data_IF_827389617823
#
_entry.id   IF_827389617823
#
_cell.length_a   1.000
_cell.length_b   1.000
_cell.length_c   1.000
_cell.angle_alpha   90.00
_cell.angle_beta   90.00
_cell.angle_gamma   90.00
#
_symmetry.space_group_name_H-M   'P 1'
#
loop_
_entity.id
_entity.type
_entity.pdbx_description
1 polymer ?
#
# COMPACT_ATOMS: atom_id res chain seq x y z
N UNK A 1 17.68 58.30 -41.48
CA UNK A 1 18.07 56.08 -41.58
C UNK A 1 17.99 56.68 -39.44
N UNK A 2 17.10 56.08 -39.08
CA UNK A 2 16.68 56.14 -37.43
C UNK A 2 16.88 54.95 -37.23
N UNK A 3 17.92 54.38 -36.78
CA UNK A 3 17.67 52.65 -36.27
C UNK A 3 17.64 52.60 -34.64
N UNK A 4 15.40 51.73 -34.61
CA UNK A 4 15.46 51.84 -33.18
C UNK A 4 16.03 50.73 -32.87
N UNK A 5 16.73 50.31 -31.80
CA UNK A 5 17.12 49.38 -31.14
C UNK A 5 15.80 49.09 -30.21
N UNK A 6 15.12 47.75 -30.22
CA UNK A 6 14.27 47.17 -29.57
C UNK A 6 15.09 46.33 -28.14
N UNK A 7 15.24 46.99 -27.18
CA UNK A 7 15.79 46.19 -25.74
C UNK A 7 14.46 45.09 -25.56
N UNK A 8 14.37 43.89 -25.53
CA UNK A 8 13.19 42.98 -25.49
C UNK A 8 14.12 42.50 -23.49
N UNK A 9 13.09 42.78 -22.30
CA UNK A 9 13.19 42.61 -21.93
C UNK A 9 12.86 41.08 -21.33
N UNK A 10 13.83 39.94 -21.46
CA UNK A 10 13.60 38.54 -20.97
C UNK A 10 13.03 38.27 -19.19
N UNK A 11 11.54 38.60 -18.99
CA UNK A 11 11.35 37.84 -18.30
C UNK A 11 12.05 36.41 -18.05
N UNK A 12 12.90 36.56 -16.97
CA UNK A 12 13.20 35.20 -16.63
C UNK A 12 12.02 34.59 -15.82
N UNK A 13 11.11 33.63 -15.99
CA UNK A 13 9.96 32.83 -15.59
C UNK A 13 10.86 32.08 -14.54
N UNK A 14 11.24 31.90 -13.29
CA UNK A 14 11.82 31.29 -12.52
C UNK A 14 10.43 30.14 -12.00
N UNK A 15 10.92 29.14 -12.73
CA UNK A 15 9.24 28.20 -12.71
C UNK A 15 9.58 28.00 -11.05
N UNK A 16 8.70 28.66 -10.44
CA UNK A 16 8.35 28.03 -8.85
C UNK A 16 7.92 26.69 -8.87
N UNK A 17 9.06 25.41 -8.37
CA UNK A 17 8.98 24.28 -8.54
C UNK A 17 8.11 23.82 -7.01
N UNK A 18 6.85 23.66 -8.00
CA UNK A 18 6.04 22.81 -7.52
C UNK A 18 6.66 21.33 -6.25
N UNK A 19 7.08 21.44 -5.52
CA UNK A 19 7.48 21.02 -4.31
C UNK A 19 6.64 19.67 -4.53
N UNK A 20 7.18 18.77 -5.17
CA UNK A 20 6.78 17.62 -5.52
C UNK A 20 5.78 16.87 -4.10
N UNK A 21 5.13 16.60 -3.93
CA UNK A 21 3.77 16.19 -2.83
C UNK A 21 4.25 14.79 -2.90
N UNK A 22 5.22 14.43 -2.24
CA UNK A 22 6.34 12.78 -2.37
C UNK A 22 6.63 12.66 -0.81
N UNK A 23 6.58 11.41 -0.33
CA UNK A 23 6.80 11.01 0.73
C UNK A 23 8.65 10.82 0.95
N UNK A 24 9.06 11.28 -0.02
CA UNK A 24 10.94 10.89 -0.36
C UNK A 24 11.49 11.95 0.53
N UNK A 25 12.83 11.78 1.26
CA UNK A 25 13.33 12.60 2.08
C UNK A 25 14.09 13.98 1.11
N UNK A 26 14.18 15.13 1.90
CA UNK A 26 14.68 16.05 1.09
C UNK A 26 16.24 15.80 0.92
N UNK A 27 17.16 15.65 -0.45
CA UNK A 27 17.50 15.57 -0.42
C UNK A 27 19.25 16.09 -0.08
N UNK A 28 18.88 17.47 0.63
CA UNK A 28 20.09 18.46 1.38
C UNK A 28 20.09 17.66 2.87
N UNK A 29 19.04 16.65 3.35
CA UNK A 29 19.10 16.48 4.30
C UNK A 29 19.59 14.64 4.58
N UNK A 30 20.23 14.37 3.55
CA UNK A 30 20.01 12.92 3.10
C UNK A 30 21.20 12.26 4.31
N UNK A 31 20.37 11.54 5.51
CA UNK A 31 21.24 10.92 6.24
C UNK A 31 20.44 10.21 7.48
N UNK A 32 18.98 10.74 7.70
CA UNK A 32 18.42 10.24 8.46
C UNK A 32 17.27 8.74 7.86
N UNK A 33 17.57 7.52 8.92
CA UNK A 33 17.15 6.92 8.43
C UNK A 33 15.56 6.94 8.78
N UNK A 34 15.17 7.45 9.83
CA UNK A 34 13.73 7.51 10.52
C UNK A 34 13.13 8.65 10.05
N UNK A 35 12.08 9.28 9.55
CA UNK A 35 11.75 10.78 9.50
C UNK A 35 10.01 10.27 9.91
N UNK A 36 10.00 11.68 10.88
CA UNK A 36 8.49 11.79 11.49
C UNK A 36 8.15 13.20 10.69
N UNK A 37 6.36 12.96 9.89
CA UNK A 37 6.06 13.49 8.99
C UNK A 37 4.73 14.55 9.53
N UNK A 38 4.75 15.35 8.94
CA UNK A 38 3.12 16.83 9.24
C UNK A 38 2.70 16.13 7.50
N UNK A 39 1.56 15.93 7.59
CA UNK A 39 0.81 15.43 6.16
C UNK A 39 -0.87 15.94 6.10
N UNK A 40 -0.40 17.12 5.18
CA UNK A 40 -1.58 17.57 5.14
C UNK A 40 -2.62 17.13 3.60
N UNK A 41 -3.73 16.55 3.41
CA UNK A 41 -4.47 16.20 2.74
C UNK A 41 -5.22 17.12 1.83
N UNK A 42 -5.90 17.05 0.44
CA UNK A 42 -7.16 17.64 0.18
C UNK A 42 -8.20 16.71 -0.77
N UNK A 43 -9.12 16.66 0.21
CA UNK A 43 -9.80 15.16 -0.31
C UNK A 43 -8.72 13.63 -0.15
N UNK A 44 -8.70 13.27 -1.02
CA UNK A 44 -7.90 12.01 -1.12
C UNK A 44 -6.66 12.38 -1.69
N UNK A 45 -6.17 13.33 -1.65
CA UNK A 45 -4.45 14.01 -2.61
C UNK A 45 -3.74 14.30 -1.22
N UNK A 46 -2.91 13.50 -1.01
CA UNK A 46 -2.07 13.94 -0.32
C UNK A 46 -1.46 16.34 -0.91
N UNK A 47 -1.45 17.00 -0.12
CA UNK A 47 -1.09 18.19 -0.32
C UNK A 47 0.10 18.79 0.24
N UNK A 48 0.78 18.55 1.41
CA UNK A 48 2.01 18.29 1.92
C UNK A 48 2.29 17.24 2.58
N UNK A 49 3.56 17.22 2.27
CA UNK A 49 4.08 16.09 3.55
C UNK A 49 5.78 16.99 3.98
N UNK A 50 5.61 17.48 5.27
CA UNK A 50 6.88 18.01 5.90
C UNK A 50 7.36 17.13 7.07
N UNK A 51 9.11 17.16 6.77
CA UNK A 51 9.42 16.54 7.76
C UNK A 51 9.57 17.41 9.08
N UNK A 52 8.82 16.78 10.43
CA UNK A 52 8.60 17.22 11.56
C UNK A 52 10.50 17.67 12.57
N UNK A 53 10.00 18.28 12.91
CA UNK A 53 11.49 19.58 13.80
C UNK A 53 11.35 19.69 15.07
N UNK A 54 12.32 20.07 15.74
CA UNK A 54 12.15 20.38 17.61
C UNK A 54 10.52 21.64 17.39
N UNK A 55 11.22 22.51 15.92
CA UNK A 55 10.34 23.35 16.31
C UNK A 55 9.32 23.43 15.35
N UNK A 56 8.18 22.30 15.46
CA UNK A 56 7.14 22.10 14.05
C UNK A 56 6.50 23.15 15.35
N UNK A 57 5.36 23.51 14.49
CA UNK A 57 3.85 24.66 14.93
C UNK A 57 2.93 23.72 14.89
N UNK A 58 2.91 22.33 14.38
CA UNK A 58 1.80 21.67 14.52
C UNK A 58 1.63 20.24 15.63
N UNK A 59 2.59 20.09 15.82
CA UNK A 59 3.07 18.76 16.43
C UNK A 59 4.13 18.51 17.33
N UNK A 60 3.68 18.09 18.85
CA UNK A 60 5.07 17.92 19.55
C UNK A 60 5.03 16.27 19.61
N UNK A 61 6.40 15.76 19.15
CA UNK A 61 6.54 14.42 18.91
C UNK A 61 7.38 13.67 20.29
N UNK A 62 7.50 12.57 20.25
CA UNK A 62 8.06 11.41 20.83
C UNK A 62 8.14 10.27 20.59
N UNK A 63 9.63 9.67 20.78
CA UNK A 63 9.60 8.35 20.49
C UNK A 63 10.21 7.51 21.47
N UNK A 64 9.40 6.28 21.77
CA UNK A 64 9.86 5.28 22.90
C UNK A 64 10.37 4.11 21.70
N UNK A 65 11.68 3.53 22.57
CA UNK A 65 12.25 2.73 21.79
C UNK A 65 12.28 1.45 22.55
N UNK A 66 12.11 0.51 22.30
CA UNK A 66 12.26 -0.64 23.31
C UNK A 66 12.67 -2.25 22.46
N UNK A 67 14.02 -3.01 22.62
CA UNK A 67 14.78 -3.56 22.18
C UNK A 67 13.90 -5.48 21.92
N UNK A 68 13.56 -5.86 21.05
CA UNK A 68 12.84 -7.06 20.99
C UNK A 68 13.97 -8.32 20.03
N UNK A 69 13.36 -9.33 20.41
CA UNK A 69 13.95 -10.25 19.62
C UNK A 69 14.02 -9.67 17.49
N UNK A 70 15.13 -9.87 17.18
CA UNK A 70 15.50 -9.49 15.99
C UNK A 70 15.33 -8.06 15.52
N UNK A 71 14.99 -7.33 16.35
CA UNK A 71 14.78 -6.06 15.96
C UNK A 71 14.55 -4.29 17.06
N UNK A 72 14.06 -4.06 17.25
CA UNK A 72 13.57 -3.05 17.52
C UNK A 72 11.81 -2.44 17.59
N UNK A 73 10.98 -2.20 18.94
CA UNK A 73 9.77 -2.04 19.10
C UNK A 73 9.66 -0.02 18.72
N UNK A 74 9.43 0.98 18.05
CA UNK A 74 9.05 2.05 18.24
C UNK A 74 7.64 2.23 18.45
N UNK A 75 7.44 3.16 19.43
CA UNK A 75 6.63 3.69 19.72
C UNK A 75 6.29 5.25 19.27
N UNK A 76 5.81 6.29 18.00
CA UNK A 76 5.54 6.83 17.93
C UNK A 76 4.50 7.99 18.89
N UNK A 77 4.53 8.84 18.79
CA UNK A 77 3.53 9.86 19.24
C UNK A 77 3.40 11.44 19.26
N UNK A 78 1.99 11.60 18.08
CA UNK A 78 2.39 12.86 18.11
C UNK A 78 1.21 13.65 18.71
N UNK A 79 1.24 14.35 19.72
CA UNK A 79 0.37 15.50 20.03
C UNK A 79 0.24 16.84 19.57
N UNK A 80 -1.33 16.82 19.03
CA UNK A 80 -1.12 17.86 18.38
C UNK A 80 -1.16 19.29 19.01
N UNK A 81 -0.97 20.54 18.52
CA UNK A 81 -0.13 21.63 19.58
C UNK A 81 -1.53 23.05 19.14
N UNK A 82 -2.08 22.58 17.88
CA UNK A 82 -3.16 23.64 17.86
C UNK A 82 -4.69 22.52 16.86
N UNK A 83 -5.46 23.03 16.84
CA UNK A 83 -6.59 22.36 15.94
C UNK A 83 -5.99 22.28 14.26
N UNK A 84 -6.31 21.15 13.94
CA UNK A 84 -5.88 20.22 12.53
C UNK A 84 -7.14 20.24 11.76
N UNK A 85 -7.35 20.61 10.04
CA UNK A 85 -8.60 19.91 9.31
C UNK A 85 -7.56 18.89 8.65
N UNK A 86 -8.00 18.14 7.89
CA UNK A 86 -7.39 17.38 6.67
C UNK A 86 -6.13 16.76 7.44
N UNK A 87 -5.65 16.74 8.30
CA UNK A 87 -4.19 16.15 8.88
C UNK A 87 -4.22 14.96 9.09
N UNK A 88 -2.95 14.37 9.02
CA UNK A 88 -2.17 12.95 9.41
C UNK A 88 -1.04 13.11 9.51
N UNK A 89 -0.49 12.46 9.72
CA UNK A 89 0.90 11.86 10.78
C UNK A 89 1.33 11.00 9.85
N UNK A 90 2.86 10.66 9.96
CA UNK A 90 3.78 9.08 9.05
C UNK A 90 4.80 9.07 9.73
N UNK A 91 5.18 7.77 9.70
CA UNK A 91 6.46 7.71 9.97
C UNK A 91 7.05 7.05 8.60
N UNK A 92 8.57 7.60 8.28
CA UNK A 92 9.00 7.15 7.09
C UNK A 92 10.36 6.38 7.80
N UNK A 93 10.41 5.00 6.81
CA UNK A 93 11.93 4.58 6.96
C UNK A 93 12.61 4.70 5.49
N UNK A 94 13.59 5.52 5.62
CA UNK A 94 14.17 5.99 4.23
C UNK A 94 15.52 4.82 4.42
N UNK A 95 16.15 4.28 2.89
CA UNK A 95 17.44 3.69 2.57
C UNK A 95 17.57 4.44 1.52
N UNK A 96 18.84 4.57 1.83
CA UNK A 96 19.71 5.15 0.63
C UNK A 96 21.06 4.07 -0.14
N UNK A 97 21.00 4.59 -0.75
CA UNK A 97 21.80 3.11 -2.12
C UNK A 97 20.40 2.10 -2.48
N UNK A 98 19.53 2.56 -2.61
CA UNK A 98 18.50 1.53 -3.29
C UNK A 98 18.83 0.88 -4.58
N UNK A 99 18.21 0.27 -5.08
CA UNK A 99 17.95 -0.17 -6.26
C UNK A 99 16.92 -0.61 -6.60
N UNK A 100 15.91 -0.79 -7.98
CA UNK A 100 14.64 -1.21 -8.48
C UNK A 100 15.00 -2.81 -8.30
N UNK A 101 15.93 -3.43 -8.36
CA UNK A 101 16.44 -4.97 -8.15
C UNK A 101 15.97 -5.30 -6.83
N UNK A 102 15.69 -4.66 -5.86
CA UNK A 102 15.38 -5.05 -4.30
C UNK A 102 14.07 -5.55 -3.98
N UNK A 103 13.98 -6.27 -3.42
CA UNK A 103 12.42 -7.07 -3.62
C UNK A 103 11.61 -6.20 -2.49
N UNK A 104 10.25 -5.75 -2.74
CA UNK A 104 9.23 -5.05 -1.97
C UNK A 104 8.66 -6.25 -1.71
N UNK A 105 7.73 -6.23 -0.63
CA UNK A 105 6.46 -6.99 -0.02
C UNK A 105 5.33 -6.36 0.85
N UNK A 106 4.20 -6.18 0.45
CA UNK A 106 2.95 -5.96 1.06
C UNK A 106 2.22 -7.13 1.08
N UNK A 107 1.76 -7.94 2.20
CA UNK A 107 1.35 -9.07 2.17
C UNK A 107 -0.11 -9.34 1.65
N UNK A 108 -0.10 -10.22 0.95
CA UNK A 108 -1.21 -10.06 -0.35
C UNK A 108 -1.85 -9.32 -0.83
N UNK A 109 -0.50 -8.19 -1.37
CA UNK A 109 -1.11 -6.71 -2.17
C UNK A 109 0.12 -6.62 -3.15
N UNK A 110 1.32 -6.73 -2.32
CA UNK A 110 2.58 -6.41 -3.37
C UNK A 110 3.57 -7.23 -2.91
N UNK A 111 3.83 -7.86 -4.27
CA UNK A 111 5.00 -9.19 -4.48
C UNK A 111 6.19 -8.60 -5.18
N UNK A 112 7.32 -8.50 -4.56
CA UNK A 112 9.02 -7.23 -6.19
C UNK A 112 8.05 -5.89 -6.01
N UNK A 113 7.31 -5.70 -5.66
CA UNK A 113 7.02 -4.03 -5.98
C UNK A 113 5.97 -4.79 -7.22
N UNK A 114 5.36 -5.60 -7.28
CA UNK A 114 4.26 -5.49 -8.13
C UNK A 114 5.04 -4.94 -9.75
N UNK A 115 6.19 -5.04 -9.90
CA UNK A 115 6.80 -4.29 -10.91
C UNK A 115 6.75 -4.78 -12.60
N UNK A 116 5.65 -4.83 -12.71
CA UNK A 116 5.02 -5.69 -14.45
C UNK A 116 4.41 -4.40 -14.96
N UNK A 117 4.80 -4.21 -16.13
CA UNK A 117 3.70 -3.71 -17.52
C UNK A 117 2.14 -4.13 -17.21
N UNK A 118 1.52 -3.41 -17.16
CA UNK A 118 0.03 -3.56 -16.67
C UNK A 118 -0.85 -3.55 -18.49
N UNK A 119 -1.38 -4.47 -19.32
CA UNK A 119 -2.13 -3.94 -20.40
C UNK A 119 -3.39 -3.92 -20.00
N UNK A 120 -3.64 -2.55 -19.94
CA UNK A 120 -5.25 -2.22 -19.75
C UNK A 120 -6.17 -2.06 -20.74
N UNK A 121 -5.89 -3.46 -21.15
CA UNK A 121 -7.21 -4.17 -22.16
C UNK A 121 -8.45 -4.80 -21.25
N UNK A 122 -9.62 -4.24 -21.97
CA UNK A 122 -10.70 -4.86 -21.08
C UNK A 122 -10.78 -6.62 -21.60
N UNK A 123 -10.45 -7.21 -20.70
CA UNK A 123 -10.09 -8.69 -20.72
C UNK A 123 -9.31 -8.81 -21.80
N UNK A 124 -8.65 -9.89 -21.59
CA UNK A 124 -7.59 -10.07 -23.10
C UNK A 124 -8.18 -10.82 -24.12
N UNK A 125 -9.44 -11.00 -24.31
CA UNK A 125 -10.05 -10.95 -24.99
C UNK A 125 -9.12 -9.66 -26.47
N UNK A 126 -8.80 -10.65 -27.58
CA UNK A 126 -8.01 -9.62 -28.31
C UNK A 126 -6.68 -9.06 -28.26
N UNK A 127 -5.79 -9.87 -27.73
CA UNK A 127 -4.67 -10.14 -27.60
C UNK A 127 -3.56 -9.90 -29.05
N UNK A 128 -3.44 -9.39 -29.73
CA UNK A 128 -3.13 -9.57 -30.92
C UNK A 128 -1.48 -10.48 -30.65
N UNK A 129 -1.35 -11.27 -31.78
CA UNK A 129 -0.96 -12.48 -32.17
C UNK A 129 0.60 -12.27 -31.51
N UNK A 130 1.17 -10.97 -31.88
CA UNK A 130 2.44 -10.57 -32.15
C UNK A 130 2.88 -10.05 -30.12
N UNK A 131 1.70 -10.20 -29.45
CA UNK A 131 1.89 -9.93 -27.95
C UNK A 131 2.28 -11.18 -27.65
N UNK A 132 1.87 -12.63 -28.13
CA UNK A 132 1.32 -13.78 -27.11
C UNK A 132 2.89 -14.20 -26.78
N UNK A 133 4.03 -13.64 -27.24
CA UNK A 133 5.47 -14.28 -26.69
C UNK A 133 6.28 -13.10 -26.37
N UNK A 134 5.91 -12.17 -26.03
CA UNK A 134 6.17 -10.57 -25.25
C UNK A 134 6.62 -11.09 -23.39
N UNK A 135 7.64 -11.29 -23.01
CA UNK A 135 8.20 -11.84 -21.94
C UNK A 135 7.47 -10.36 -20.74
N UNK A 136 7.72 -9.20 -21.74
CA UNK A 136 7.50 -8.15 -20.83
C UNK A 136 6.12 -7.36 -20.38
N UNK A 137 5.01 -8.37 -21.29
CA UNK A 137 3.71 -7.95 -21.30
C UNK A 137 3.33 -8.78 -20.38
N UNK A 138 2.11 -7.88 -19.01
CA UNK A 138 2.16 -8.90 -17.95
C UNK A 138 0.36 -8.82 -18.61
N UNK A 139 -0.08 -10.15 -18.53
CA UNK A 139 -1.54 -10.23 -18.78
C UNK A 139 -2.40 -10.41 -17.88
N UNK A 140 -2.70 -9.04 -17.08
CA UNK A 140 -3.53 -8.46 -16.05
C UNK A 140 -4.43 -7.83 -16.69
N UNK A 141 -5.81 -7.92 -16.57
CA UNK A 141 -6.76 -6.68 -16.69
C UNK A 141 -7.02 -5.62 -15.39
N UNK A 142 -6.71 -6.11 -14.13
CA UNK A 142 -6.69 -5.36 -12.89
C UNK A 142 -5.88 -4.74 -12.52
N UNK A 143 -5.91 -3.56 -12.33
CA UNK A 143 -5.39 -2.55 -11.49
C UNK A 143 -4.54 -2.78 -10.68
N UNK A 144 -3.40 -2.61 -10.64
CA UNK A 144 -2.76 -3.32 -8.69
C UNK A 144 -2.10 -2.00 -8.23
N UNK A 145 -1.79 -1.76 -7.29
CA UNK A 145 -0.56 -1.06 -6.30
C UNK A 145 0.65 -1.47 -7.41
N UNK A 146 1.22 -0.62 -7.61
CA UNK A 146 3.17 -1.11 -7.91
C UNK A 146 4.04 -0.10 -7.90
N UNK A 147 4.91 -0.48 -8.25
CA UNK A 147 6.41 0.23 -8.23
C UNK A 147 6.23 0.53 -9.48
N UNK A 148 7.17 1.73 -10.50
CA UNK A 148 7.34 1.56 -11.52
C UNK A 148 8.22 0.95 -12.51
N UNK A 149 8.17 -0.08 -13.05
CA UNK A 149 9.15 -0.63 -13.80
C UNK A 149 10.01 0.41 -14.69
N UNK A 150 9.88 1.34 -15.11
CA UNK A 150 10.74 2.65 -15.52
C UNK A 150 11.63 3.32 -14.99
N UNK A 151 12.83 3.22 -15.34
CA UNK A 151 13.47 3.88 -14.80
C UNK A 151 13.61 5.12 -15.07
N UNK A 152 13.87 6.13 -14.35
CA UNK A 152 13.37 7.89 -14.21
C UNK A 152 12.20 8.10 -14.30
N UNK A 153 10.86 7.08 -14.13
CA UNK A 153 9.88 7.19 -14.05
C UNK A 153 9.65 7.70 -12.44
N UNK A 154 8.26 8.81 -12.27
CA UNK A 154 7.57 8.94 -10.68
C UNK A 154 7.50 6.95 -9.94
N UNK A 155 7.90 6.58 -9.07
CA UNK A 155 7.32 5.03 -8.55
C UNK A 155 7.57 5.53 -7.18
N UNK A 156 5.87 4.95 -7.10
CA UNK A 156 5.10 5.28 -5.55
C UNK A 156 3.71 4.22 -5.97
N UNK A 157 3.79 3.51 -4.76
CA UNK A 157 2.21 2.65 -4.44
C UNK A 157 1.96 3.39 -3.39
N UNK A 158 0.88 3.08 -3.08
CA UNK A 158 -0.27 3.10 -2.01
C UNK A 158 -1.30 1.77 -1.56
N UNK A 159 -1.47 1.36 -0.10
CA UNK A 159 -2.31 -0.13 -0.05
C UNK A 159 -2.48 0.85 1.61
N UNK A 160 -3.73 0.49 1.76
CA UNK A 160 -4.37 0.53 2.81
C UNK A 160 -4.46 -0.89 3.47
N UNK A 161 -4.22 -0.75 4.79
CA UNK A 161 -3.98 -2.16 5.96
C UNK A 161 -4.71 -3.28 5.29
N UNK A 162 -5.90 -2.80 5.47
CA UNK A 162 -7.11 -3.44 5.32
C UNK A 162 -7.22 -4.27 3.68
N UNK A 163 -6.18 -3.79 3.25
CA UNK A 163 -6.02 -4.67 1.70
C UNK A 163 -4.83 -5.92 1.91
N UNK A 164 -4.02 -5.28 3.11
CA UNK A 164 -3.18 -6.31 3.65
C UNK A 164 -2.78 -7.77 4.40
N UNK A 165 -2.89 -8.83 4.35
CA UNK A 165 -2.85 -10.19 5.06
C UNK A 165 -2.71 -9.30 6.38
N UNK A 166 -1.30 -8.75 6.37
CA UNK A 166 -1.04 -8.54 7.73
C UNK A 166 -0.45 -7.08 7.47
N UNK A 167 -0.25 -6.19 8.21
CA UNK A 167 -0.17 -4.62 8.50
C UNK A 167 0.88 -4.83 8.58
N UNK A 168 1.91 -5.00 7.33
CA UNK A 168 3.61 -5.09 6.92
C UNK A 168 4.03 -4.65 5.79
N UNK A 169 5.02 -4.19 6.26
CA UNK A 169 6.16 -3.76 4.77
C UNK A 169 7.02 -4.45 4.87
N UNK A 170 7.35 -5.39 3.77
CA UNK A 170 8.95 -5.89 4.33
C UNK A 170 9.46 -5.49 2.80
N UNK A 171 10.82 -5.66 2.65
CA UNK A 171 11.95 -6.04 1.51
C UNK A 171 13.09 -6.40 2.08
N UNK A 172 13.75 -6.70 1.01
CA UNK A 172 15.06 -7.55 0.85
C UNK A 172 16.41 -6.72 -0.11
N UNK A 173 17.20 -6.28 0.85
CA UNK A 173 18.43 -5.54 0.20
C UNK A 173 19.33 -6.39 0.06
N UNK A 174 19.49 -6.38 -1.62
CA UNK A 174 20.48 -7.81 -1.88
C UNK A 174 21.94 -7.40 -2.10
N UNK A 175 21.99 -6.00 -1.61
CA UNK A 175 23.62 -5.85 -1.67
C UNK A 175 24.18 -5.68 -0.23
N UNK A 176 23.46 -5.74 0.83
CA UNK A 176 23.45 -6.03 2.54
C UNK A 176 23.28 -7.38 2.47
N UNK A 177 22.19 -7.95 1.96
CA UNK A 177 21.89 -9.55 2.43
C UNK A 177 20.93 -9.17 3.35
N UNK A 178 20.25 -8.58 3.53
CA UNK A 178 19.23 -7.85 4.70
C UNK A 178 18.22 -7.80 4.30
N UNK A 179 16.78 -8.94 5.05
CA UNK A 179 15.62 -8.51 4.93
C UNK A 179 14.83 -7.72 5.90
N UNK A 180 14.31 -7.02 5.82
CA UNK A 180 13.46 -6.00 7.20
C UNK A 180 12.16 -6.47 6.61
N UNK A 181 11.33 -6.35 8.22
CA UNK A 181 10.00 -6.55 7.96
C UNK A 181 9.98 -5.64 9.04
N UNK A 182 8.55 -4.55 8.48
CA UNK A 182 7.82 -3.22 8.99
C UNK A 182 6.40 -3.95 9.46
N UNK A 183 6.49 -4.10 11.08
CA UNK A 183 4.54 -5.07 11.33
C UNK A 183 4.30 -3.21 11.73
N UNK A 184 2.98 -3.36 11.68
CA UNK A 184 2.30 -1.90 12.58
C UNK A 184 0.88 -2.70 12.93
N UNK A 185 0.10 -2.00 13.95
CA UNK A 185 -1.30 -2.15 14.08
C UNK A 185 -2.16 -2.35 12.81
N UNK A 186 -3.57 -2.09 12.70
CA UNK A 186 -4.66 -1.80 12.01
C UNK A 186 -4.60 -0.51 11.32
N UNK A 187 -4.52 0.13 12.41
CA UNK A 187 -4.52 1.85 12.32
C UNK A 187 -4.74 2.21 13.94
N UNK A 188 -5.55 3.42 13.38
CA UNK A 188 -5.50 4.80 14.78
C UNK A 188 -7.16 4.34 15.28
N UNK A 189 -7.57 4.61 16.88
CA UNK A 189 -9.50 4.37 17.02
C UNK A 189 -9.53 5.95 16.85
N UNK A 190 -10.32 6.26 16.01
CA UNK A 190 -11.16 7.50 16.38
C UNK A 190 -12.59 7.38 16.27
N UNK A 191 -13.36 8.27 17.32
CA UNK A 191 -14.97 8.49 17.35
C UNK A 191 -15.26 6.64 17.78
N UNK A 192 -14.28 5.95 18.26
CA UNK A 192 -14.97 4.45 18.00
C UNK A 192 -14.89 3.43 17.10
N UNK A 193 -14.32 3.72 15.51
CA UNK A 193 -14.03 3.66 14.45
C UNK A 193 -12.29 3.40 14.47
N UNK A 194 -12.07 2.33 13.42
CA UNK A 194 -10.50 2.10 12.98
C UNK A 194 -10.83 2.63 11.90
N UNK A 195 -9.24 3.57 11.76
CA UNK A 195 -9.04 4.26 10.53
C UNK A 195 -8.00 3.57 10.30
N UNK A 196 -7.72 2.80 9.35
CA UNK A 196 -6.58 1.82 8.69
C UNK A 196 -5.29 2.28 8.07
N UNK A 197 -4.28 2.52 9.05
CA UNK A 197 -2.65 2.81 7.98
C UNK A 197 -2.77 2.36 7.07
N UNK A 198 -1.94 3.81 6.42
CA UNK A 198 -1.46 3.66 4.73
C UNK A 198 0.02 2.85 4.68
N UNK A 199 0.28 1.71 3.78
CA UNK A 199 1.46 1.28 3.74
C UNK A 199 2.21 1.89 1.99
N UNK A 200 2.95 2.54 2.44
CA UNK A 200 3.19 3.35 0.91
C UNK A 200 4.77 2.72 0.76
N UNK A 201 5.50 3.11 -0.35
CA UNK A 201 6.52 2.55 -0.86
C UNK A 201 6.65 3.70 -1.85
N UNK A 202 8.28 4.43 -1.93
CA UNK A 202 7.76 5.68 -2.61
C UNK A 202 9.51 5.55 -3.09
N UNK A 203 9.91 5.42 -4.38
CA UNK A 203 11.41 5.35 -4.66
C UNK A 203 11.86 6.90 -5.75
N UNK A 204 13.00 7.33 -5.01
CA UNK A 204 13.66 8.33 -6.44
C UNK A 204 13.45 7.99 -7.99
N UNK A 205 13.03 8.28 -8.72
CA UNK A 205 13.35 8.49 -10.16
C UNK A 205 14.21 7.26 -10.62
N UNK A 206 16.06 7.63 -10.21
CA UNK A 206 16.91 7.30 -10.31
C UNK A 206 17.30 5.79 -9.10
N UNK A 207 16.18 5.18 -8.59
CA UNK A 207 16.18 4.93 -7.54
C UNK A 207 17.30 4.32 -7.04
N UNK A 208 17.64 5.70 -6.53
CA UNK A 208 18.77 5.55 -5.63
C UNK A 208 18.47 5.99 -4.03
N UNK A 209 17.54 6.53 -3.67
CA UNK A 209 16.98 5.96 -2.43
C UNK A 209 15.03 5.62 -2.56
N UNK A 210 14.70 5.18 -1.23
CA UNK A 210 13.25 4.37 -1.20
C UNK A 210 13.09 4.55 0.18
N UNK A 211 11.49 5.18 0.24
CA UNK A 211 10.88 5.65 1.59
C UNK A 211 9.71 4.65 1.65
N UNK A 212 10.11 3.81 3.11
CA UNK A 212 9.02 2.79 3.14
C UNK A 212 7.84 3.63 4.32
N UNK A 213 6.88 3.84 3.97
CA UNK A 213 6.00 4.81 5.17
C UNK A 213 4.58 4.24 5.65
N UNK A 214 4.53 4.27 6.53
CA UNK A 214 3.32 4.19 7.80
C UNK A 214 2.58 5.20 8.18
N UNK A 215 1.48 5.62 7.41
CA UNK A 215 0.93 6.84 7.48
C UNK A 215 -0.31 6.87 8.70
N UNK A 216 -0.51 7.87 9.05
CA UNK A 216 -2.11 7.83 9.85
C UNK A 216 -2.55 9.05 9.75
N UNK A 217 -3.85 9.04 9.42
CA UNK A 217 -4.73 7.75 8.75
C UNK A 217 -4.07 7.41 7.32
N UNK A 218 -4.47 6.54 6.77
CA UNK A 218 -4.08 6.14 5.20
C UNK A 218 -4.58 7.16 4.36
N UNK A 219 -4.57 7.29 3.68
CA UNK A 219 -5.15 8.00 2.52
C UNK A 219 -4.71 7.55 1.21
N UNK A 220 -5.36 7.37 0.43
CA UNK A 220 -4.67 7.04 -0.75
C UNK A 220 -5.00 7.94 -1.69
N UNK A 221 -5.05 7.84 -2.57
CA UNK A 221 -5.17 9.35 -4.32
C UNK A 221 -6.07 8.09 -5.16
N UNK A 222 -5.77 6.92 -5.00
CA UNK A 222 -6.98 5.98 -5.93
C UNK A 222 -6.90 4.84 -5.01
N UNK A 223 -8.26 4.89 -5.17
CA UNK A 223 -8.75 3.17 -4.92
C UNK A 223 -8.68 2.12 -6.10
N UNK A 224 -7.91 0.67 -6.28
CA UNK A 224 -7.77 0.00 -6.93
C UNK A 224 -9.38 -0.65 -7.05
N UNK A 225 -9.78 -0.56 -8.54
CA UNK A 225 -11.15 -1.84 -8.75
C UNK A 225 -10.77 -2.27 -9.92
N UNK A 226 -12.05 -3.38 -10.23
CA UNK A 226 -11.94 -4.56 -10.90
C UNK A 226 -11.49 -3.98 -12.45
N UNK A 227 -11.73 -2.50 -12.77
CA UNK A 227 -11.74 -2.74 -14.19
C UNK A 227 -11.05 -0.74 -13.92
N UNK A 228 -9.73 -0.79 -13.69
CA UNK A 228 -9.00 0.58 -13.52
C UNK A 228 -9.62 1.04 -11.83
N UNK A 229 -8.72 2.64 -12.20
CA UNK A 229 -8.63 2.86 -10.54
C UNK A 229 -10.32 3.82 -10.33
N UNK A 230 -10.63 4.31 -9.52
CA UNK A 230 -11.46 4.98 -8.84
C UNK A 230 -11.11 6.19 -7.81
N UNK A 231 -11.98 7.29 -7.24
CA UNK A 231 -11.38 8.10 -6.64
C UNK A 231 -11.41 7.19 -5.52
N UNK A 232 -10.44 7.90 -4.33
CA UNK A 232 -10.58 7.26 -3.27
C UNK A 232 -11.02 8.11 -1.78
N UNK A 233 -12.22 7.05 -1.53
CA UNK A 233 -13.20 7.80 -0.45
C UNK A 233 -12.11 8.44 0.95
N UNK A 234 -11.13 7.92 0.81
CA UNK A 234 -9.92 7.93 2.09
C UNK A 234 -9.89 9.70 1.97
N UNK A 235 -9.26 9.57 3.55
CA UNK A 235 -9.75 11.41 4.12
C UNK A 235 -8.84 11.81 5.26
N UNK A 236 -7.76 13.05 5.21
CA UNK A 236 -7.79 13.34 6.48
C UNK A 236 -8.18 13.72 7.55
N UNK A 237 -7.84 13.28 8.67
CA UNK A 237 -8.75 13.80 9.81
C UNK A 237 -8.89 15.07 10.46
N UNK A 238 -9.61 15.03 11.19
CA UNK A 238 -10.09 16.38 12.15
C UNK A 238 -9.49 16.17 13.66
N UNK A 239 -8.32 16.77 14.29
CA UNK A 239 -7.74 16.55 15.43
C UNK A 239 -7.59 17.97 15.71
N UNK A 240 -8.12 17.88 17.45
CA UNK A 240 -7.85 19.13 18.59
C UNK A 240 -6.60 19.22 19.16
N UNK A 241 -6.38 20.25 19.55
CA UNK A 241 -5.41 20.90 20.35
C UNK A 241 -5.11 19.71 22.01
N UNK A 242 -4.24 18.81 21.94
CA UNK A 242 -4.07 17.75 22.77
C UNK A 242 -4.40 16.93 22.44
N UNK A 243 -5.05 16.37 21.17
CA UNK A 243 -5.39 15.06 20.34
C UNK A 243 -4.14 14.36 20.19
N UNK A 244 -3.61 13.20 20.59
CA UNK A 244 -2.71 12.10 20.32
C UNK A 244 -2.85 10.98 19.27
N UNK A 245 -1.89 11.02 18.41
CA UNK A 245 -1.91 9.72 17.24
C UNK A 245 -0.74 9.31 17.59
N UNK A 246 -1.19 7.74 17.77
CA UNK A 246 -0.13 6.78 18.24
C UNK A 246 0.33 5.54 17.07
N UNK A 247 1.57 5.56 16.52
CA UNK A 247 1.88 4.74 15.58
C UNK A 247 2.67 3.93 15.95
N UNK A 248 2.46 2.70 16.22
CA UNK A 248 3.50 1.53 16.64
C UNK A 248 3.74 1.08 15.33
N UNK A 249 5.08 0.53 14.95
CA UNK A 249 6.05 0.36 14.36
C UNK A 249 7.39 -1.20 14.84
N UNK A 250 6.86 -2.02 14.62
CA UNK A 250 8.10 -3.42 15.37
C UNK A 250 9.11 -3.47 13.82
N UNK A 251 9.94 -2.74 13.86
CA UNK A 251 11.61 -2.82 13.11
C UNK A 251 12.35 -4.67 12.96
N UNK A 252 12.18 -5.47 12.59
CA UNK A 252 12.71 -6.66 12.56
C UNK A 252 14.17 -6.34 10.96
N UNK A 253 14.82 -6.95 11.15
CA UNK A 253 16.11 -7.15 10.46
C UNK A 253 16.89 -8.57 10.62
N UNK A 254 16.98 -9.30 9.30
CA UNK A 254 17.25 -10.31 9.56
C UNK A 254 18.47 -10.43 8.28
N UNK A 255 19.73 -10.97 8.34
CA UNK A 255 20.31 -11.61 7.39
C UNK A 255 19.51 -12.96 6.13
N UNK A 256 19.83 -12.18 5.19
CA UNK A 256 18.41 -12.59 4.29
C UNK A 256 19.47 -12.58 2.97
N UNK A 257 19.43 -14.16 1.66
CA UNK A 257 19.64 -14.12 0.51
C UNK A 257 19.42 -14.04 -0.31
N UNK A 258 18.00 -14.61 0.05
CA UNK A 258 16.94 -14.46 -1.11
C UNK A 258 15.31 -14.39 -0.62
N UNK A 259 14.36 -14.47 -1.55
CA UNK A 259 13.07 -13.78 -1.42
C UNK A 259 12.38 -14.44 -0.50
N UNK A 260 12.31 -16.00 -0.99
CA UNK A 260 12.12 -17.36 0.67
C UNK A 260 13.02 -17.05 1.79
N UNK A 261 13.70 -16.53 1.72
CA UNK A 261 14.19 -16.40 3.39
C UNK A 261 13.55 -15.39 3.64
N UNK A 262 12.83 -14.12 3.30
CA UNK A 262 12.71 -12.89 3.57
C UNK A 262 10.76 -13.37 4.16
N UNK A 263 10.28 -14.39 3.18
CA UNK A 263 9.18 -14.97 3.31
C UNK A 263 9.19 -16.06 4.54
N UNK A 264 9.95 -16.58 4.82
CA UNK A 264 9.74 -18.03 6.05
C UNK A 264 10.25 -16.54 7.03
N UNK A 265 10.68 -15.45 7.36
CA UNK A 265 11.15 -14.57 8.61
C UNK A 265 9.67 -13.98 9.15
N UNK A 266 8.92 -13.75 7.53
CA UNK A 266 7.63 -13.06 7.66
C UNK A 266 6.56 -14.25 8.40
N UNK A 267 6.66 -15.59 7.73
CA UNK A 267 5.56 -16.68 8.12
C UNK A 267 5.72 -16.66 9.60
N UNK A 268 7.04 -16.85 9.86
CA UNK A 268 7.51 -16.94 11.50
C UNK A 268 6.73 -15.70 12.47
N UNK A 269 7.40 -14.42 11.89
CA UNK A 269 6.37 -13.39 12.83
C UNK A 269 5.26 -13.53 12.47
N UNK A 270 4.72 -13.63 11.74
CA UNK A 270 3.16 -13.81 11.36
C UNK A 270 2.53 -15.15 12.56
N UNK A 271 2.98 -15.84 13.03
CA UNK A 271 2.61 -16.83 13.60
C UNK A 271 2.88 -16.37 15.12
N UNK A 272 3.77 -15.70 15.66
CA UNK A 272 4.03 -15.06 17.06
C UNK A 272 2.34 -13.86 17.08
N UNK A 273 2.61 -13.52 16.47
CA UNK A 273 1.25 -12.45 16.16
C UNK A 273 -0.38 -12.80 16.31
N UNK A 274 -0.22 -14.00 15.37
CA UNK A 274 -1.67 -14.43 15.20
C UNK A 274 -1.81 -15.20 16.74
N UNK A 275 -3.00 -14.61 17.17
CA UNK A 275 -3.61 -15.26 18.23
C UNK A 275 -4.47 -16.13 17.87
N UNK A 276 -3.93 -17.66 18.15
CA UNK A 276 -4.97 -18.53 17.19
C UNK A 276 -6.14 -18.17 18.29
N UNK A 277 -7.33 -18.02 18.02
CA UNK A 277 -8.48 -18.29 18.77
C UNK A 277 -8.76 -19.82 18.55
N UNK A 278 -9.08 -20.44 19.91
CA UNK A 278 -9.35 -21.72 19.99
C UNK A 278 -10.83 -22.06 18.87
N UNK A 279 -10.31 -22.82 17.88
CA UNK A 279 -11.30 -23.49 16.95
C UNK A 279 -12.36 -23.33 17.54
N UNK A 280 -13.44 -22.76 17.39
CA UNK A 280 -15.09 -23.02 17.94
C UNK A 280 -15.92 -23.47 16.75
N UNK A 281 -16.13 -25.31 17.15
CA UNK A 281 -16.78 -25.74 16.27
C UNK A 281 -18.09 -25.41 16.37
N UNK A 282 -18.70 -24.55 15.78
CA UNK A 282 -20.13 -24.40 16.55
C UNK A 282 -20.77 -25.27 15.66
N UNK A 283 -20.40 -26.31 14.88
CA UNK A 283 -22.06 -27.07 14.35
C UNK A 283 -20.28 -27.98 13.39
N UNK A 284 -20.97 -29.27 14.03
CA UNK A 284 -20.28 -30.45 13.45
C UNK A 284 -20.22 -30.68 11.86
N UNK A 285 -18.95 -30.67 11.45
CA UNK A 285 -18.56 -31.01 10.07
C UNK A 285 -19.67 -31.67 9.10
N UNK A 286 -20.35 -32.28 9.97
CA UNK A 286 -21.04 -33.48 8.91
C UNK A 286 -22.52 -33.02 9.00
N UNK A 287 -23.14 -31.76 9.72
CA UNK A 287 -24.17 -30.66 9.81
C UNK A 287 -23.78 -29.47 8.80
N UNK A 288 -22.12 -29.22 8.68
CA UNK A 288 -21.69 -28.34 7.65
C UNK A 288 -21.60 -29.01 6.35
N UNK A 289 -21.84 -30.28 5.69
CA UNK A 289 -21.64 -30.68 4.80
C UNK A 289 -23.36 -30.52 4.20
N UNK A 290 -24.37 -30.97 5.17
CA UNK A 290 -25.81 -31.46 4.87
C UNK A 290 -26.51 -30.09 4.47
N UNK A 291 -25.93 -28.79 5.13
CA UNK A 291 -26.35 -27.52 4.89
C UNK A 291 -25.19 -26.98 3.09
N UNK A 292 -24.36 -27.13 3.20
CA UNK A 292 -23.75 -27.34 1.79
C UNK A 292 -24.49 -27.93 0.36
N UNK A 293 -24.47 -29.09 0.84
CA UNK A 293 -25.70 -30.26 -0.21
C UNK A 293 -27.26 -29.32 -0.27
N UNK A 294 -27.85 -28.94 0.52
CA UNK A 294 -29.35 -27.95 0.79
C UNK A 294 -29.06 -26.76 -0.01
N UNK A 295 -27.88 -26.41 0.04
CA UNK A 295 -27.39 -25.06 -0.70
C UNK A 295 -27.08 -24.93 -2.10
N UNK A 296 -26.66 -26.39 -2.60
CA UNK A 296 -25.96 -26.80 -4.01
C UNK A 296 -27.29 -27.03 -4.67
N UNK A 297 -28.18 -28.19 -4.09
CA UNK A 297 -29.58 -28.34 -4.77
C UNK A 297 -30.41 -27.60 -4.34
N UNK A 298 -30.27 -26.30 -3.36
CA UNK A 298 -31.05 -24.82 -3.94
C UNK A 298 -30.78 -24.14 -5.25
N UNK A 299 -29.25 -24.26 -6.16
CA UNK A 299 -28.79 -23.84 -6.92
C UNK A 299 -29.27 -24.44 -8.42
N UNK A 300 -29.62 -25.48 -8.29
CA UNK A 300 -30.05 -26.68 -9.15
C UNK A 300 -30.82 -25.90 -10.36
N UNK A 301 -30.65 -25.65 -11.57
CA UNK A 301 -31.42 -24.65 -12.42
C UNK A 301 -31.83 -26.24 -13.57
N UNK A 302 -33.11 -26.14 -14.08
CA UNK A 302 -33.06 -27.22 -15.53
C UNK A 302 -34.27 -26.42 -15.96
N UNK A 303 -33.90 -26.45 -17.22
CA UNK A 303 -35.35 -25.71 -18.34
C UNK A 303 -34.91 -26.45 -19.77
N UNK A 304 -35.64 -27.19 -20.12
CA UNK A 304 -35.23 -27.52 -21.75
C UNK A 304 -34.54 -28.42 -21.42
N UNK A 305 -33.32 -28.36 -22.15
CA UNK A 305 -32.58 -29.60 -22.33
C UNK A 305 -31.23 -29.01 -21.26
N UNK A 306 -30.94 -27.80 -20.70
CA UNK A 306 -29.89 -27.13 -20.44
C UNK A 306 -30.48 -27.35 -18.78
N UNK A 307 -29.28 -27.79 -17.98
CA UNK A 307 -29.36 -28.35 -16.67
C UNK A 307 -28.09 -28.01 -16.33
N UNK A 308 -27.66 -26.82 -14.63
CA UNK A 308 -26.82 -26.47 -14.24
C UNK A 308 -26.93 -26.07 -12.84
N UNK A 309 -26.08 -25.97 -11.96
CA UNK A 309 -25.62 -25.09 -10.80
C UNK A 309 -25.85 -23.73 -11.13
N UNK A 310 -26.49 -22.65 -10.76
CA UNK A 310 -26.49 -21.12 -10.48
C UNK A 310 -25.10 -21.08 -9.54
N UNK A 311 -24.00 -20.01 -10.09
CA UNK A 311 -23.19 -19.25 -8.95
C UNK A 311 -23.79 -18.71 -7.87
N UNK A 312 -24.82 -18.42 -8.07
CA UNK A 312 -25.71 -17.35 -6.79
C UNK A 312 -27.16 -17.61 -6.69
N UNK A 313 -27.96 -17.47 -5.48
CA UNK A 313 -29.30 -17.28 -5.31
C UNK A 313 -30.11 -16.31 -6.64
N UNK A 314 -29.65 -15.59 -6.67
CA UNK A 314 -29.76 -14.05 -7.37
C UNK A 314 -30.73 -14.89 -9.06
N UNK A 315 -31.58 -13.94 -9.34
CA UNK A 315 -31.62 -14.14 -11.27
C UNK A 315 -30.81 -14.79 -11.84
N UNK A 316 -29.80 -14.13 -12.10
CA UNK A 316 -28.62 -14.56 -13.06
C UNK A 316 -28.37 -16.07 -13.22
N UNK A 317 -28.82 -15.87 -14.76
CA UNK A 317 -28.51 -16.95 -15.59
C UNK A 317 -27.26 -17.25 -16.12
N UNK A 318 -26.56 -17.50 -15.20
CA UNK A 318 -24.65 -17.60 -16.21
C UNK A 318 -24.31 -19.21 -16.34
N UNK A 319 -24.57 -20.08 -17.12
CA UNK A 319 -23.76 -21.14 -16.90
C UNK A 319 -22.79 -21.04 -17.83
N UNK A 320 -21.88 -21.94 -17.58
CA UNK A 320 -20.16 -21.79 -18.49
C UNK A 320 -19.69 -21.24 -17.65
N UNK A 321 -20.03 -20.28 -16.56
CA UNK A 321 -18.79 -19.60 -15.94
C UNK A 321 -18.92 -20.37 -14.54
N UNK A 322 -17.48 -19.63 -13.72
CA UNK A 322 -16.87 -20.03 -12.37
C UNK A 322 -17.68 -20.97 -11.67
N UNK A 323 -19.38 -20.81 -11.43
CA UNK A 323 -19.66 -21.78 -10.72
C UNK A 323 -20.73 -22.71 -11.25
N UNK A 324 -20.51 -22.87 -12.75
CA UNK A 324 -21.76 -23.98 -13.08
C UNK A 324 -21.44 -25.79 -13.34
N UNK A 325 -20.04 -26.20 -13.61
CA UNK A 325 -19.20 -26.82 -13.57
C UNK A 325 -18.35 -27.75 -12.33
N UNK A 326 -18.27 -26.95 -11.44
CA UNK A 326 -17.01 -26.86 -10.27
C UNK A 326 -18.13 -28.16 -9.51
N UNK A 327 -19.27 -27.41 -9.06
CA UNK A 327 -20.39 -28.40 -8.35
C UNK A 327 -20.44 -29.99 -9.00
N UNK A 328 -20.78 -30.54 -9.93
CA UNK A 328 -20.92 -31.54 -10.78
C UNK A 328 -19.16 -32.78 -10.34
#
# INVERSE_FOLDING_TARGET
MINKLWAGSILLFCPMGLQAQNWLPDTANAHQEIRLLDCRYHEEKLKSCEQLTDTSSCWKTSVEKTEVTDGTLFVFRFKALKNLTDAGVAVAFDRYHWTSDNYVMIPASVYNGNRQRIVNRNYATGLDPSDYDRPDLALTSNPIPQLSPDFGSPSRLEVSVCNAATPAIAFLDWQKKEGVLLLTDQGIIRDGQVLDHGLIVEETPDRSVASFVISAPGVREKKPEFIGFSKSPDRGITVREGDEIVIRITRLVYPCTDAPCLLGHFMEERKRHIRCAAPRNLVPMSRVLDIMDKNIDLRYYQKDSVEFYRPETADWMSYGWIGGLINT
#
